data_IF_935945850796
#
_entry.id   IF_935945850796
#
_cell.length_a   1.000
_cell.length_b   1.000
_cell.length_c   1.000
_cell.angle_alpha   90.00
_cell.angle_beta   90.00
_cell.angle_gamma   90.00
#
_symmetry.space_group_name_H-M   'P 1'
#
loop_
_entity.id
_entity.type
_entity.pdbx_description
1 polymer ?
#
# COMPACT_ATOMS: atom_id res chain seq x y z
N UNK A 1 -19.72 -17.73 -0.78
CA UNK A 1 -20.47 -16.80 -1.36
C UNK A 1 -21.00 -16.75 -2.65
N UNK A 2 -21.65 -15.80 -3.47
CA UNK A 2 -21.80 -14.80 -4.64
C UNK A 2 -20.86 -14.18 -4.65
N UNK A 3 -20.65 -13.53 -3.60
CA UNK A 3 -19.87 -12.04 -3.83
C UNK A 3 -18.47 -12.80 -4.32
N UNK A 4 -17.97 -13.66 -3.55
CA UNK A 4 -16.33 -14.50 -3.81
C UNK A 4 -16.60 -14.87 -5.26
N UNK A 5 -17.50 -15.34 -6.15
CA UNK A 5 -17.69 -16.17 -7.12
C UNK A 5 -17.58 -14.88 -7.99
N UNK A 6 -18.11 -13.79 -7.67
CA UNK A 6 -18.23 -11.77 -8.71
C UNK A 6 -17.06 -11.94 -8.35
N UNK A 7 -16.19 -11.75 -7.33
CA UNK A 7 -14.99 -10.83 -6.81
C UNK A 7 -13.96 -11.99 -8.19
N UNK A 8 -13.89 -13.32 -8.05
CA UNK A 8 -12.65 -13.85 -8.56
C UNK A 8 -12.75 -14.35 -10.18
N UNK A 9 -14.42 -13.83 -10.36
CA UNK A 9 -14.66 -14.06 -11.86
C UNK A 9 -14.07 -12.70 -12.69
N UNK A 10 -14.17 -11.38 -11.70
CA UNK A 10 -13.37 -10.58 -12.12
C UNK A 10 -11.99 -10.26 -12.33
N UNK A 11 -11.38 -11.08 -11.33
CA UNK A 11 -9.93 -10.97 -10.77
C UNK A 11 -9.10 -12.24 -11.53
N UNK A 12 -9.69 -13.30 -12.57
CA UNK A 12 -9.66 -14.49 -12.94
C UNK A 12 -8.34 -14.12 -13.73
N UNK A 13 -8.56 -12.97 -14.88
CA UNK A 13 -7.41 -12.51 -15.55
C UNK A 13 -6.75 -11.66 -15.42
N UNK A 14 -6.33 -11.55 -14.48
CA UNK A 14 -5.42 -10.55 -13.50
C UNK A 14 -4.64 -11.81 -12.81
N UNK A 15 -5.10 -12.12 -12.44
CA UNK A 15 -4.48 -13.86 -11.30
C UNK A 15 -3.74 -14.66 -12.42
N UNK A 16 -4.54 -15.09 -13.58
CA UNK A 16 -3.50 -15.66 -14.95
C UNK A 16 -2.25 -15.03 -15.04
N UNK A 17 -2.53 -13.76 -15.21
CA UNK A 17 -1.24 -12.90 -15.52
C UNK A 17 -0.21 -13.08 -14.70
N UNK A 18 -0.46 -12.85 -13.22
CA UNK A 18 0.14 -13.41 -12.43
C UNK A 18 1.04 -14.50 -12.34
N UNK A 19 0.64 -15.44 -12.86
CA UNK A 19 1.11 -16.81 -12.30
C UNK A 19 2.01 -16.93 -13.95
N UNK A 20 1.74 -16.16 -15.15
CA UNK A 20 2.18 -16.20 -16.06
C UNK A 20 3.53 -15.63 -15.82
N UNK A 21 4.05 -14.49 -14.75
CA UNK A 21 4.24 -13.49 -14.39
C UNK A 21 5.38 -14.14 -13.17
N UNK A 22 5.87 -15.04 -13.31
CA UNK A 22 6.54 -15.94 -11.95
C UNK A 22 6.21 -15.06 -10.45
N UNK A 23 4.82 -15.16 -10.40
CA UNK A 23 4.62 -14.12 -8.99
C UNK A 23 4.25 -15.30 -7.80
N UNK A 24 3.93 -16.79 -8.64
CA UNK A 24 3.80 -17.72 -8.03
C UNK A 24 4.85 -18.40 -7.09
N UNK A 25 4.98 -18.59 -5.71
CA UNK A 25 6.10 -18.81 -5.56
C UNK A 25 6.39 -19.16 -3.94
N UNK A 26 7.17 -20.10 -3.96
CA UNK A 26 7.45 -21.03 -2.33
C UNK A 26 7.32 -19.66 -1.19
N UNK A 27 6.06 -19.48 -0.78
CA UNK A 27 6.09 -18.21 0.46
C UNK A 27 5.79 -18.57 2.06
N UNK A 28 5.44 -18.01 2.96
CA UNK A 28 5.08 -18.40 3.98
C UNK A 28 4.15 -19.58 4.01
N UNK A 29 3.18 -19.09 3.78
CA UNK A 29 2.11 -20.06 3.21
C UNK A 29 0.91 -19.56 4.42
N UNK A 30 1.14 -18.99 5.88
CA UNK A 30 0.51 -18.85 6.67
C UNK A 30 1.29 -17.23 7.59
N UNK A 31 1.74 -16.01 6.68
CA UNK A 31 1.98 -15.43 7.18
C UNK A 31 0.91 -14.12 7.94
N UNK A 32 0.68 -14.67 9.18
CA UNK A 32 0.04 -13.75 10.21
C UNK A 32 0.56 -13.20 10.96
N UNK A 33 0.08 -12.31 11.95
CA UNK A 33 0.46 -11.64 13.43
C UNK A 33 1.35 -12.62 13.93
N UNK A 34 0.52 -13.97 14.30
CA UNK A 34 1.11 -14.73 15.57
C UNK A 34 2.03 -15.32 14.85
N UNK A 35 2.52 -14.95 14.01
CA UNK A 35 3.69 -15.80 13.06
C UNK A 35 5.42 -14.88 13.07
N UNK A 36 4.42 -13.77 13.46
CA UNK A 36 6.12 -13.15 13.51
C UNK A 36 6.11 -12.48 15.27
N UNK A 37 7.35 -12.88 15.97
CA UNK A 37 7.84 -12.47 16.88
C UNK A 37 9.14 -11.11 16.82
N UNK A 38 9.30 -11.00 17.60
CA UNK A 38 10.53 -10.09 18.27
C UNK A 38 11.34 -10.75 18.45
N UNK A 39 12.69 -11.05 17.89
CA UNK A 39 14.03 -11.53 18.32
C UNK A 39 15.09 -10.54 17.80
N UNK A 40 15.68 -10.38 19.49
CA UNK A 40 17.02 -9.14 19.58
C UNK A 40 16.21 -7.73 18.91
N UNK A 41 14.77 -7.44 19.45
CA UNK A 41 14.66 -5.62 18.98
C UNK A 41 14.10 -5.93 17.47
N UNK A 42 13.95 -7.10 16.92
CA UNK A 42 13.70 -6.78 15.47
C UNK A 42 12.92 -7.95 15.06
N UNK A 43 11.77 -7.66 13.84
CA UNK A 43 10.81 -8.54 13.75
C UNK A 43 11.63 -9.85 12.66
N UNK A 44 10.71 -10.90 12.81
CA UNK A 44 11.06 -12.56 12.54
C UNK A 44 9.97 -13.40 12.61
N UNK A 45 9.63 -13.57 10.59
CA UNK A 45 8.88 -14.68 10.48
C UNK A 45 9.21 -16.24 11.12
N UNK A 46 8.12 -16.96 11.57
CA UNK A 46 8.58 -18.18 11.90
C UNK A 46 7.46 -18.68 11.43
N UNK A 47 7.23 -19.95 11.66
CA UNK A 47 6.56 -21.02 11.58
C UNK A 47 5.83 -21.02 9.71
N UNK A 48 6.95 -21.05 9.49
CA UNK A 48 6.27 -21.02 7.58
C UNK A 48 6.00 -22.53 7.44
N UNK A 49 5.16 -22.46 6.36
CA UNK A 49 4.53 -23.91 5.88
C UNK A 49 5.95 -24.62 4.99
N UNK A 50 6.55 -25.83 5.62
CA UNK A 50 7.28 -26.68 5.41
C UNK A 50 7.18 -27.45 4.85
N UNK A 51 5.67 -28.25 5.22
CA UNK A 51 5.49 -29.57 5.44
C UNK A 51 4.64 -30.04 3.90
N UNK A 52 4.24 -28.91 3.45
CA UNK A 52 3.39 -28.95 2.39
C UNK A 52 3.63 -28.22 0.81
N UNK A 53 4.37 -28.46 -0.16
CA UNK A 53 4.47 -27.49 -1.01
C UNK A 53 2.97 -27.33 -1.66
N UNK A 54 2.25 -27.53 -1.93
CA UNK A 54 1.19 -26.87 -2.66
C UNK A 54 0.53 -25.71 -1.89
N UNK A 55 0.40 -26.34 -0.55
CA UNK A 55 0.12 -24.80 0.32
C UNK A 55 1.26 -23.62 0.59
N UNK A 56 2.64 -24.22 0.73
CA UNK A 56 3.22 -22.97 0.51
C UNK A 56 3.56 -21.86 -0.69
N UNK A 57 2.87 -22.71 -2.10
CA UNK A 57 3.34 -22.28 -3.28
C UNK A 57 1.93 -21.45 -3.27
N UNK A 58 2.03 -20.06 -2.98
CA UNK A 58 1.23 -19.37 -3.94
C UNK A 58 1.49 -17.87 -3.97
N UNK A 59 0.42 -17.20 -4.72
CA UNK A 59 0.69 -15.61 -5.02
C UNK A 59 1.61 -14.89 -4.13
N UNK A 60 2.59 -14.27 -4.26
CA UNK A 60 3.37 -13.25 -2.95
C UNK A 60 2.38 -12.36 -2.37
N UNK A 61 1.61 -11.68 -3.01
CA UNK A 61 0.72 -10.45 -2.77
C UNK A 61 -0.52 -11.63 -1.76
N UNK A 62 -1.02 -12.56 -2.26
CA UNK A 62 -2.13 -14.05 -1.27
C UNK A 62 -0.96 -14.14 -0.07
N UNK A 63 0.10 -14.51 -0.09
CA UNK A 63 0.77 -14.39 1.34
C UNK A 63 1.10 -12.91 2.42
N UNK A 64 1.52 -11.79 1.20
CA UNK A 64 1.60 -10.68 2.34
C UNK A 64 -0.21 -10.35 2.46
N UNK A 65 -1.25 -10.17 1.93
CA UNK A 65 -2.66 -10.27 1.94
C UNK A 65 -2.65 -10.98 3.63
N UNK A 66 -2.02 -11.89 4.27
CA UNK A 66 -2.59 -12.18 5.53
C UNK A 66 -2.24 -11.50 6.57
N UNK A 67 -0.92 -10.84 6.39
CA UNK A 67 -0.60 -9.89 7.45
C UNK A 67 -1.43 -8.98 7.25
N UNK A 68 -1.22 -8.25 6.35
CA UNK A 68 -2.69 -6.79 5.86
C UNK A 68 -3.91 -6.94 6.02
N UNK A 69 -4.30 -8.57 6.10
CA UNK A 69 -5.86 -8.82 6.82
C UNK A 69 -5.81 -8.88 8.04
N UNK A 70 -4.85 -9.51 9.48
CA UNK A 70 -4.53 -9.52 10.19
C UNK A 70 -4.53 -7.96 10.76
N UNK A 71 -3.29 -7.41 10.53
CA UNK A 71 -3.34 -6.18 10.66
C UNK A 71 -4.66 -4.99 10.99
N UNK A 72 -5.49 -5.35 9.68
CA UNK A 72 -6.82 -4.31 9.13
C UNK A 72 -7.52 -4.85 10.71
N UNK A 73 -8.16 -6.47 10.64
CA UNK A 73 -8.71 -6.62 11.95
C UNK A 73 -9.00 -6.59 13.53
N UNK A 74 -7.73 -6.44 13.52
CA UNK A 74 -7.18 -5.86 15.01
C UNK A 74 -7.27 -4.29 14.96
N UNK A 75 -7.75 -3.91 14.06
CA UNK A 75 -7.76 -2.09 14.17
C UNK A 75 -6.67 -1.16 13.98
N UNK A 76 -5.50 -2.11 13.00
CA UNK A 76 -4.52 -1.39 12.51
C UNK A 76 -4.17 -0.65 11.07
N UNK A 77 -5.44 0.00 10.71
CA UNK A 77 -5.29 -0.15 9.35
C UNK A 77 -4.10 0.74 8.50
N UNK A 78 -3.42 1.82 9.85
CA UNK A 78 -2.72 2.35 9.50
C UNK A 78 -0.95 1.49 9.01
N UNK A 79 -1.47 0.39 9.95
CA UNK A 79 0.10 -0.36 9.71
C UNK A 79 -0.10 -1.22 8.68
N UNK A 80 -1.14 -1.68 8.26
CA UNK A 80 -1.74 -2.36 7.07
C UNK A 80 -1.22 -1.91 5.75
N UNK A 81 -1.66 0.06 5.94
CA UNK A 81 -1.54 0.31 4.50
C UNK A 81 -0.07 0.60 4.56
N UNK A 82 0.51 0.81 5.68
CA UNK A 82 2.03 1.57 5.99
C UNK A 82 3.01 0.23 5.24
N UNK A 83 2.41 -1.16 5.46
CA UNK A 83 3.54 -2.44 5.24
C UNK A 83 3.23 -2.48 4.06
N UNK A 84 1.94 -2.44 3.47
CA UNK A 84 1.80 -2.80 1.82
C UNK A 84 2.53 -1.55 0.68
N UNK A 85 2.32 -0.45 1.05
CA UNK A 85 3.10 0.68 0.22
C UNK A 85 4.81 0.20 0.62
N UNK A 86 5.23 0.33 2.00
CA UNK A 86 7.02 -0.58 2.17
C UNK A 86 7.17 -1.86 0.67
N UNK A 87 6.60 -2.85 1.19
CA UNK A 87 6.82 -3.50 0.04
C UNK A 87 5.98 -3.30 -1.30
N UNK A 88 5.82 -2.92 -1.84
CA UNK A 88 5.48 -1.90 -3.39
C UNK A 88 6.19 -1.27 -3.74
N UNK A 89 7.03 -0.36 -2.87
CA UNK A 89 7.91 0.31 -2.75
C UNK A 89 9.24 -0.58 -3.36
N UNK A 90 9.49 -1.07 -2.60
CA UNK A 90 10.90 -2.83 -2.84
C UNK A 90 10.36 -3.57 -3.79
N UNK A 91 9.09 -4.36 -3.90
CA UNK A 91 8.41 -5.01 -5.05
C UNK A 91 8.29 -4.64 -5.96
N UNK A 92 8.61 -5.39 -7.20
CA UNK A 92 7.69 -4.69 -8.52
C UNK A 92 6.49 -5.13 -9.03
N UNK A 93 5.64 -5.51 -7.79
CA UNK A 93 4.38 -5.73 -7.43
C UNK A 93 3.38 -4.56 -8.17
N UNK A 94 3.36 -3.68 -8.55
CA UNK A 94 2.49 -2.62 -8.43
C UNK A 94 0.68 -2.69 -9.15
N UNK A 95 1.01 -3.72 -9.74
CA UNK A 95 0.18 -4.65 -10.66
C UNK A 95 -0.84 -5.49 -10.29
N UNK A 96 -0.52 -5.92 -9.16
CA UNK A 96 -1.27 -6.88 -8.54
C UNK A 96 -2.11 -5.75 -7.09
N UNK A 97 -2.07 -4.56 -7.11
CA UNK A 97 -2.26 -3.94 -6.42
C UNK A 97 -3.64 -3.83 -5.59
N UNK A 98 -4.63 -4.43 -6.92
CA UNK A 98 -6.08 -4.11 -6.99
C UNK A 98 -6.43 -5.83 -6.49
N UNK A 99 -5.83 -6.25 -6.10
CA UNK A 99 -6.03 -7.07 -6.26
C UNK A 99 -6.46 -7.55 -4.19
N UNK A 100 -5.64 -6.95 -4.05
CA UNK A 100 -4.94 -7.37 -2.33
C UNK A 100 -6.60 -6.92 -1.22
N UNK A 101 -7.53 -6.42 -1.82
CA UNK A 101 -9.18 -6.17 -1.33
C UNK A 101 -9.21 -8.40 -1.11
N UNK A 102 -9.15 -8.91 -2.38
CA UNK A 102 -9.93 -9.31 -2.67
C UNK A 102 -9.36 -10.83 -2.01
N UNK A 103 -8.11 -10.73 -1.79
CA UNK A 103 -7.16 -11.84 -1.24
C UNK A 103 -6.73 -11.66 0.14
N UNK A 104 -7.45 -10.79 0.62
CA UNK A 104 -7.35 -10.11 1.94
C UNK A 104 -8.94 -10.78 2.42
N UNK A 105 -9.55 -10.59 1.87
CA UNK A 105 -10.73 -11.09 1.72
C UNK A 105 -10.77 -12.77 2.12
N UNK A 106 -10.03 -13.67 1.06
CA UNK A 106 -9.83 -14.57 0.86
C UNK A 106 -9.51 -15.53 2.11
N UNK A 107 -8.30 -14.54 2.54
CA UNK A 107 -7.24 -14.60 4.06
C UNK A 107 -8.45 -14.85 5.36
N UNK A 108 -9.39 -13.50 5.30
CA UNK A 108 -10.40 -13.46 6.35
C UNK A 108 -11.38 -14.62 6.12
N UNK A 109 -11.70 -15.05 5.03
CA UNK A 109 -12.76 -16.44 4.83
C UNK A 109 -11.79 -17.56 5.69
N UNK A 110 -10.96 -17.61 5.70
CA UNK A 110 -10.28 -19.15 5.44
C UNK A 110 -9.79 -18.98 7.13
N UNK A 111 -9.32 -17.69 8.05
CA UNK A 111 -9.60 -17.57 9.70
C UNK A 111 -10.86 -17.45 10.05
N UNK A 112 -11.89 -17.42 9.46
CA UNK A 112 -13.16 -17.69 9.98
C UNK A 112 -13.28 -19.13 9.88
N UNK A 113 -13.10 -20.02 8.85
CA UNK A 113 -13.42 -21.71 8.54
C UNK A 113 -12.66 -22.28 9.79
N UNK A 114 -11.58 -21.82 9.36
CA UNK A 114 -10.41 -22.69 10.47
C UNK A 114 -11.28 -22.39 12.13
N UNK A 115 -11.25 -20.84 12.75
CA UNK A 115 -11.71 -20.83 14.01
C UNK A 115 -13.13 -21.60 14.09
N UNK A 116 -13.75 -21.59 13.20
CA UNK A 116 -15.22 -22.42 13.51
C UNK A 116 -14.79 -24.16 13.22
N UNK A 117 -14.05 -24.30 12.55
CA UNK A 117 -13.96 -26.01 13.25
C UNK A 117 -13.18 -25.89 14.44
N UNK A 118 -12.43 -25.54 15.10
CA UNK A 118 -11.98 -25.48 16.40
C UNK A 118 -13.04 -25.40 17.30
N UNK A 119 -14.08 -25.13 17.09
CA UNK A 119 -15.43 -24.65 17.96
C UNK A 119 -15.89 -26.03 17.87
N UNK A 120 -16.12 -26.56 16.73
CA UNK A 120 -17.14 -27.88 16.53
C UNK A 120 -16.09 -29.44 17.24
N UNK A 121 -14.84 -29.21 17.31
CA UNK A 121 -13.76 -30.30 17.90
C UNK A 121 -13.65 -29.93 19.76
N UNK A 122 -14.39 -28.76 20.75
CA UNK A 122 -14.65 -28.82 21.24
C UNK A 122 -13.77 -28.37 22.25
N UNK A 123 -13.28 -27.26 21.97
CA UNK A 123 -12.87 -25.88 22.99
C UNK A 123 -13.32 -25.51 23.85
N UNK A 124 -12.59 -25.30 24.76
CA UNK A 124 -13.38 -24.62 26.14
C UNK A 124 -14.18 -23.42 25.94
N UNK A 125 -13.40 -22.83 24.73
CA UNK A 125 -13.68 -21.44 24.96
C UNK A 125 -14.80 -21.13 23.42
N UNK A 126 -15.84 -22.20 23.90
CA UNK A 126 -16.42 -22.05 22.42
C UNK A 126 -16.86 -20.28 22.22
N UNK A 127 -17.28 -19.56 22.96
CA UNK A 127 -18.28 -18.58 22.80
C UNK A 127 -17.13 -17.62 22.13
N UNK A 128 -16.12 -17.60 22.71
CA UNK A 128 -15.16 -16.37 21.86
C UNK A 128 -14.51 -17.11 20.96
N UNK A 129 -14.40 -18.03 20.63
CA UNK A 129 -14.08 -18.58 19.54
C UNK A 129 -15.71 -18.56 18.14
N UNK A 130 -16.62 -18.98 18.37
CA UNK A 130 -17.62 -18.28 17.78
C UNK A 130 -17.77 -16.81 17.11
N UNK A 131 -17.57 -16.37 18.23
CA UNK A 131 -17.14 -14.43 17.79
C UNK A 131 -16.22 -14.11 17.47
N UNK A 132 -15.32 -14.60 17.35
CA UNK A 132 -14.10 -14.68 16.32
C UNK A 132 -14.14 -15.24 14.93
N UNK A 133 -14.02 -16.29 14.83
CA UNK A 133 -15.05 -16.62 13.77
C UNK A 133 -16.17 -15.91 12.58
N UNK A 134 -17.10 -15.42 13.24
CA UNK A 134 -18.35 -14.41 13.03
C UNK A 134 -17.53 -13.24 12.50
N UNK A 135 -16.39 -12.47 13.30
CA UNK A 135 -15.77 -11.30 13.22
C UNK A 135 -15.16 -11.23 11.76
N UNK A 136 -14.26 -12.54 11.83
CA UNK A 136 -13.60 -12.72 9.97
C UNK A 136 -14.22 -12.66 9.25
N UNK A 137 -15.47 -13.26 9.45
CA UNK A 137 -16.63 -13.49 8.60
C UNK A 137 -17.29 -12.22 7.77
N UNK A 138 -17.41 -11.54 8.82
CA UNK A 138 -17.59 -10.25 8.71
C UNK A 138 -16.89 -9.40 7.74
N UNK A 139 -15.51 -9.28 8.01
CA UNK A 139 -14.49 -8.58 7.72
C UNK A 139 -14.41 -8.87 5.89
N UNK A 140 -14.47 -10.50 5.69
CA UNK A 140 -14.37 -11.22 4.35
C UNK A 140 -15.41 -10.26 3.89
N UNK A 141 -16.69 -9.92 4.12
CA UNK A 141 -18.07 -9.48 3.57
C UNK A 141 -17.74 -7.78 3.60
N UNK A 142 -17.19 -7.63 4.45
CA UNK A 142 -16.70 -6.07 4.00
C UNK A 142 -15.20 -5.44 2.92
N UNK A 143 -14.64 -6.56 2.95
CA UNK A 143 -13.20 -6.23 2.23
C UNK A 143 -13.54 -6.88 0.41
N UNK A 144 -14.68 -7.75 0.65
CA UNK A 144 -15.78 -7.61 -1.36
C UNK A 144 -16.34 -6.74 -1.42
N UNK A 145 -16.38 -5.35 -0.45
CA UNK A 145 -17.62 -4.33 -1.38
C UNK A 145 -16.48 -3.43 -2.13
N UNK A 146 -17.10 -3.05 -3.30
CA UNK A 146 -16.37 -1.78 -3.87
C UNK A 146 -16.71 -0.60 -3.24
N UNK A 147 -15.80 -0.06 -3.33
CA UNK A 147 -15.38 1.17 -3.08
C UNK A 147 -14.39 1.82 -4.52
N UNK A 148 -15.79 3.24 -4.29
CA UNK A 148 -14.95 4.01 -5.93
C UNK A 148 -13.32 4.29 -5.71
N UNK A 149 -12.66 4.18 -6.85
CA UNK A 149 -11.26 4.61 -6.57
C UNK A 149 -11.50 6.48 -6.31
N UNK A 150 -10.17 6.76 -5.78
CA UNK A 150 -9.82 8.24 -5.72
C UNK A 150 -8.33 8.16 -5.59
N UNK A 151 -7.86 9.69 -6.31
CA UNK A 151 -7.02 10.36 -6.92
C UNK A 151 -6.41 11.50 -5.56
N UNK A 152 -6.13 11.97 -4.27
CA UNK A 152 -5.38 12.45 -4.07
C UNK A 152 -4.30 12.78 -3.99
N UNK A 153 -3.78 14.20 -4.38
CA UNK A 153 -2.90 14.78 -4.52
C UNK A 153 -2.63 15.78 -3.52
N UNK A 154 -1.06 15.69 -2.47
CA UNK A 154 -0.83 16.43 -1.53
C UNK A 154 0.44 17.15 -1.67
N UNK A 155 0.58 18.46 -1.88
CA UNK A 155 1.39 19.40 -2.54
C UNK A 155 1.71 20.50 -1.41
N UNK A 156 2.87 20.85 -1.44
CA UNK A 156 3.91 21.78 -0.62
C UNK A 156 5.24 21.67 -0.79
N UNK A 157 5.67 22.77 -0.25
CA UNK A 157 7.57 22.90 0.18
C UNK A 157 7.68 21.83 0.75
N UNK A 158 9.05 21.27 0.37
CA UNK A 158 9.57 20.41 1.53
C UNK A 158 9.67 20.85 3.33
N UNK A 159 9.41 19.58 4.27
CA UNK A 159 9.22 20.07 5.37
C UNK A 159 7.52 20.71 5.66
N UNK A 160 6.99 21.00 4.60
CA UNK A 160 5.23 21.15 4.90
C UNK A 160 4.24 20.37 5.92
N UNK A 161 5.20 18.74 5.70
CA UNK A 161 4.32 17.71 6.32
C UNK A 161 3.27 16.81 5.28
N UNK A 162 3.87 17.01 4.19
CA UNK A 162 3.62 16.20 3.01
C UNK A 162 3.07 14.78 3.35
N UNK A 163 4.44 14.46 3.35
CA UNK A 163 4.44 12.93 3.65
C UNK A 163 3.60 12.25 5.05
N UNK A 164 3.62 13.52 5.70
CA UNK A 164 3.07 12.82 7.07
C UNK A 164 1.32 12.76 6.94
N UNK A 165 1.22 13.65 6.10
CA UNK A 165 -0.49 13.83 6.13
C UNK A 165 -0.72 12.61 4.58
N UNK A 166 -0.01 12.17 4.01
CA UNK A 166 -0.21 11.54 2.92
C UNK A 166 -0.39 9.62 3.44
N UNK A 167 0.97 9.77 4.46
CA UNK A 167 0.79 7.95 5.15
C UNK A 167 -0.16 8.22 5.77
N UNK A 168 -0.98 9.56 6.66
CA UNK A 168 -1.87 9.31 8.14
C UNK A 168 -3.18 9.29 6.77
N UNK A 169 -3.60 9.94 5.85
CA UNK A 169 -4.77 9.56 4.88
C UNK A 169 -4.81 8.25 3.84
N UNK A 170 -4.06 7.76 3.42
CA UNK A 170 -3.62 6.58 2.95
C UNK A 170 -4.50 5.05 3.41
N UNK A 171 -4.36 5.16 4.47
CA UNK A 171 -5.27 4.00 5.15
C UNK A 171 -6.88 4.37 4.71
N UNK A 172 -7.11 5.66 5.08
CA UNK A 172 -8.67 5.59 5.05
C UNK A 172 -9.06 6.11 3.89
N UNK A 173 -8.69 6.15 2.50
CA UNK A 173 -8.91 6.07 1.04
C UNK A 173 -9.04 4.88 0.33
N UNK A 174 -10.12 4.63 -0.26
CA UNK A 174 -10.44 3.46 -1.31
C UNK A 174 -10.47 2.20 -0.88
N UNK A 175 -10.53 1.28 -1.70
CA UNK A 175 -10.71 -0.28 -0.52
C UNK A 175 -9.35 -0.84 0.48
N UNK A 176 -9.91 -1.71 1.37
CA UNK A 176 -8.41 -1.91 2.31
C UNK A 176 -7.67 -2.74 1.09
N UNK A 177 -6.15 -2.36 1.52
CA UNK A 177 -5.66 -1.44 2.84
C UNK A 177 -5.40 -0.31 2.81
N UNK A 178 -6.29 0.28 2.14
CA UNK A 178 -6.17 2.15 1.70
C UNK A 178 -5.33 2.13 -0.02
N UNK A 179 -5.04 3.20 0.11
CA UNK A 179 -4.84 3.84 -0.77
C UNK A 179 -2.82 3.71 -1.33
N UNK A 180 -2.48 3.56 -2.49
CA UNK A 180 -1.61 3.35 -2.74
C UNK A 180 -0.57 4.96 -2.54
N UNK A 181 0.80 5.41 -2.21
CA UNK A 181 1.53 6.23 -2.31
C UNK A 181 2.39 6.68 -3.35
N UNK A 182 2.04 7.13 -4.05
CA UNK A 182 3.06 7.90 -5.43
C UNK A 182 4.05 9.14 -4.75
N UNK A 183 4.74 8.38 -3.99
CA UNK A 183 6.04 10.17 -3.90
C UNK A 183 7.45 10.33 -4.85
N UNK A 184 7.04 11.32 -5.39
CA UNK A 184 8.55 11.73 -6.10
C UNK A 184 10.11 11.84 -5.83
N UNK A 185 9.92 11.54 -4.53
CA UNK A 185 11.42 11.37 -4.04
C UNK A 185 11.68 9.77 -4.40
N UNK A 186 10.81 9.20 -4.08
CA UNK A 186 10.84 7.72 -3.95
C UNK A 186 10.92 7.37 -5.58
N UNK A 187 10.35 7.54 -6.48
CA UNK A 187 10.06 7.52 -7.71
C UNK A 187 11.77 7.77 -8.33
N UNK A 188 11.87 9.56 -7.58
CA UNK A 188 13.30 9.61 -8.39
C UNK A 188 14.67 8.84 -7.94
N UNK A 189 14.62 7.92 -6.91
CA UNK A 189 15.54 7.26 -5.90
C UNK A 189 15.13 6.13 -7.48
N UNK A 190 14.04 5.44 -7.68
CA UNK A 190 14.18 4.09 -8.43
C UNK A 190 14.59 4.46 -9.71
N UNK A 191 14.41 5.80 -10.44
CA UNK A 191 14.93 5.72 -11.32
C UNK A 191 16.37 6.09 -11.30
N UNK A 192 17.00 6.06 -10.52
CA UNK A 192 18.61 5.87 -10.52
C UNK A 192 18.84 4.67 -9.90
N UNK A 193 18.45 3.75 -9.52
CA UNK A 193 18.54 2.48 -9.16
C UNK A 193 19.10 2.60 -7.46
N UNK A 194 18.67 3.43 -6.91
CA UNK A 194 18.99 3.47 -5.97
C UNK A 194 18.05 3.16 -4.53
N UNK A 195 18.83 2.73 -3.49
CA UNK A 195 17.56 2.88 -2.35
C UNK A 195 17.02 3.94 -1.67
N UNK A 196 15.59 4.13 -1.27
CA UNK A 196 14.72 4.97 -1.18
C UNK A 196 15.66 6.47 0.16
N UNK A 197 16.19 5.59 0.85
CA UNK A 197 17.27 6.57 1.58
C UNK A 197 18.51 7.04 1.22
N UNK A 198 18.44 6.85 -0.08
CA UNK A 198 20.38 7.45 -0.47
C UNK A 198 20.06 8.69 -1.29
N UNK A 199 20.84 9.47 -0.57
CA UNK A 199 21.01 10.84 -1.53
C UNK A 199 21.46 10.99 -2.57
N UNK A 200 20.71 12.15 -3.13
CA UNK A 200 20.67 11.65 -5.00
C UNK A 200 21.83 13.51 -4.64
N UNK A 201 22.18 13.46 -5.92
CA UNK A 201 23.31 14.86 -6.13
C UNK A 201 22.09 15.78 -7.29
N UNK A 202 22.51 17.40 -6.45
CA UNK A 202 21.55 18.10 -7.29
C UNK A 202 21.16 17.96 -9.28
N UNK A 203 22.22 17.25 -9.71
CA UNK A 203 21.47 16.96 -10.85
C UNK A 203 20.61 16.35 -10.89
N UNK A 204 19.53 15.50 -10.22
CA UNK A 204 18.99 14.68 -10.03
C UNK A 204 17.45 15.26 -9.88
N UNK A 205 17.97 16.70 -9.38
CA UNK A 205 17.13 17.62 -9.26
C UNK A 205 16.07 18.84 -10.32
N UNK A 206 17.20 18.74 -11.49
CA UNK A 206 17.02 19.39 -12.65
C UNK A 206 15.55 19.23 -13.54
N UNK A 207 15.68 19.96 -13.93
CA UNK A 207 14.07 20.21 -14.34
C UNK A 207 13.46 18.93 -15.50
N UNK A 208 14.46 18.76 -16.22
CA UNK A 208 14.32 17.77 -17.33
C UNK A 208 14.12 16.47 -16.94
N UNK A 209 14.88 16.28 -15.43
CA UNK A 209 14.80 14.86 -14.70
C UNK A 209 13.38 15.41 -13.92
N UNK A 210 13.10 16.28 -13.17
CA UNK A 210 12.01 16.60 -12.48
C UNK A 210 10.47 16.05 -13.70
N UNK A 211 10.31 16.95 -14.87
CA UNK A 211 9.60 16.58 -15.85
C UNK A 211 9.33 15.05 -15.85
N UNK A 212 10.56 14.20 -16.08
CA UNK A 212 10.29 12.86 -16.31
C UNK A 212 9.63 12.19 -14.57
N UNK A 213 10.28 12.28 -13.45
CA UNK A 213 9.52 11.79 -12.58
C UNK A 213 7.96 12.09 -12.07
N UNK A 214 7.31 13.63 -12.76
CA UNK A 214 6.23 14.19 -12.77
C UNK A 214 5.42 13.14 -13.85
N UNK A 215 5.54 12.88 -14.85
CA UNK A 215 5.25 11.87 -15.97
C UNK A 215 5.21 10.38 -15.41
N UNK A 216 6.05 9.84 -14.47
CA UNK A 216 6.22 8.49 -14.23
C UNK A 216 5.05 8.55 -12.84
N UNK A 217 4.87 9.38 -12.27
CA UNK A 217 3.84 9.47 -11.32
C UNK A 217 2.88 9.74 -11.37
N UNK A 218 2.29 10.58 -13.11
CA UNK A 218 0.79 10.11 -13.32
C UNK A 218 0.19 9.21 -13.72
N UNK A 219 1.70 9.03 -14.68
CA UNK A 219 1.65 6.94 -15.59
C UNK A 219 1.33 5.96 -14.05
N UNK A 220 2.20 6.08 -13.31
CA UNK A 220 1.69 5.19 -12.04
C UNK A 220 0.28 4.95 -11.21
N UNK A 221 -0.25 6.45 -10.73
CA UNK A 221 -1.03 6.69 -10.22
C UNK A 221 -2.55 6.18 -11.70
N UNK A 222 -2.44 6.44 -13.12
CA UNK A 222 -3.18 6.30 -14.27
C UNK A 222 -3.37 4.45 -13.99
N UNK A 223 -2.40 3.95 -13.88
CA UNK A 223 -2.66 2.77 -14.12
C UNK A 223 -3.33 1.84 -12.78
N UNK A 224 -3.13 2.22 -11.67
CA UNK A 224 -3.64 1.92 -9.94
C UNK A 224 -5.01 2.41 -10.53
N UNK A 225 -5.44 3.38 -10.67
CA UNK A 225 -7.28 4.18 -10.59
C UNK A 225 -7.20 3.21 -11.81
N UNK A 226 -6.89 2.81 -13.19
CA UNK A 226 -7.64 2.30 -13.83
C UNK A 226 -8.08 0.27 -13.32
N UNK A 227 -7.23 -0.30 -12.45
CA UNK A 227 -7.17 -1.50 -12.02
C UNK A 227 -8.70 -1.07 -10.51
N UNK A 228 -9.29 -0.24 -10.50
CA UNK A 228 -9.98 0.15 -9.62
C UNK A 228 -9.29 0.33 -8.04
N UNK A 229 -8.14 1.21 -7.91
CA UNK A 229 -7.31 1.12 -6.87
C UNK A 229 -7.47 2.74 -6.34
N UNK A 230 -7.14 2.82 -5.34
CA UNK A 230 -7.50 4.68 -4.69
C UNK A 230 -5.46 5.11 -4.83
N UNK A 231 -5.45 5.89 -5.01
CA UNK A 231 -3.74 6.77 -5.12
C UNK A 231 -3.69 8.35 -3.80
N UNK A 232 -2.29 8.35 -3.54
CA UNK A 232 -2.02 9.61 -2.76
C UNK A 232 -0.68 9.74 -3.73
N UNK A 233 -1.57 10.99 -4.50
CA UNK A 233 0.23 11.69 -4.82
C UNK A 233 1.07 12.23 -3.41
N UNK A 234 2.17 12.50 -3.30
CA UNK A 234 3.12 13.58 -2.47
C UNK A 234 4.17 13.70 -3.52
N UNK A 235 4.51 15.15 -3.77
CA UNK A 235 5.18 15.89 -4.48
C UNK A 235 5.10 17.36 -4.17
N UNK A 236 5.75 18.25 -4.14
CA UNK A 236 6.19 19.14 -4.40
C UNK A 236 4.88 20.01 -4.95
N UNK A 237 4.62 20.08 -6.69
CA UNK A 237 3.26 20.27 -7.53
C UNK A 237 3.93 22.08 -7.46
N UNK A 238 4.11 22.69 -7.35
CA UNK A 238 4.41 23.67 -7.43
C UNK A 238 4.29 24.49 -9.10
N UNK A 239 4.47 23.52 -9.88
CA UNK A 239 4.34 24.16 -11.14
C UNK A 239 3.05 23.23 -11.93
N UNK A 240 2.11 24.34 -12.06
CA UNK A 240 0.53 24.43 -12.51
C UNK A 240 0.60 23.10 -13.18
N UNK A 241 2.00 23.01 -14.44
CA UNK A 241 1.62 21.64 -15.18
C UNK A 241 1.73 20.66 -14.52
N UNK A 242 2.42 20.31 -13.55
CA UNK A 242 2.66 19.19 -12.62
C UNK A 242 1.27 18.74 -12.10
N UNK A 243 0.61 19.85 -11.44
CA UNK A 243 -0.80 19.87 -11.17
C UNK A 243 -1.83 19.30 -12.08
N UNK A 244 -1.72 19.94 -13.55
CA UNK A 244 -2.74 19.36 -14.37
C UNK A 244 -2.24 18.09 -15.03
N UNK A 245 -0.94 18.07 -14.43
CA UNK A 245 -0.94 16.37 -15.37
C UNK A 245 -1.19 15.40 -14.03
N UNK A 246 -0.81 15.46 -13.02
CA UNK A 246 -1.96 14.53 -12.09
C UNK A 246 -3.05 14.53 -11.91
N UNK A 247 -3.65 15.78 -12.34
CA UNK A 247 -5.26 15.77 -12.42
C UNK A 247 -5.60 14.84 -13.44
N UNK A 248 -4.94 15.22 -14.82
CA UNK A 248 -5.46 14.78 -15.96
C UNK A 248 -5.52 12.71 -15.88
N UNK A 249 -4.29 12.39 -14.93
CA UNK A 249 -4.36 10.97 -14.54
C UNK A 249 -5.56 10.38 -14.26
N UNK A 250 -6.66 10.81 -13.23
CA UNK A 250 -7.33 10.83 -12.78
C UNK A 250 -8.96 10.91 -13.46
N UNK A 251 -8.82 12.26 -14.08
CA UNK A 251 -10.62 12.89 -14.97
C UNK A 251 -10.26 12.13 -16.55
N UNK A 252 -9.05 12.05 -16.97
CA UNK A 252 -9.36 10.94 -17.96
C UNK A 252 -9.57 9.78 -18.29
N UNK A 253 -9.83 9.13 -16.75
CA UNK A 253 -10.54 7.85 -16.34
C UNK A 253 -11.97 7.94 -15.84
N UNK A 254 -12.55 9.25 -15.33
CA UNK A 254 -13.69 9.83 -14.79
C UNK A 254 -13.87 9.00 -12.94
N UNK A 255 -12.18 9.12 -12.95
CA UNK A 255 -12.04 9.20 -11.41
C UNK A 255 -12.09 10.45 -10.77
N UNK A 256 -12.81 10.61 -9.14
CA UNK A 256 -12.60 11.74 -8.58
C UNK A 256 -10.92 12.16 -8.05
N UNK A 257 -11.20 13.82 -8.53
CA UNK A 257 -9.52 14.21 -7.82
C UNK A 257 -9.95 14.95 -7.04
N UNK A 258 -8.62 15.26 -5.75
CA UNK A 258 -8.48 16.13 -4.98
C UNK A 258 -7.04 16.75 -4.53
N UNK A 259 -7.04 17.70 -5.05
CA UNK A 259 -5.28 18.88 -4.45
C UNK A 259 -5.52 19.17 -3.03
N UNK A 260 -4.53 19.23 -2.43
CA UNK A 260 -3.99 19.58 -0.85
C UNK A 260 -2.62 20.43 -1.49
N UNK A 261 -2.75 21.82 -1.24
CA UNK A 261 -1.39 22.37 -1.26
C UNK A 261 -0.83 23.04 0.15
N UNK A 262 -0.81 22.21 0.49
CA UNK A 262 0.30 23.05 2.08
C UNK A 262 0.89 23.74 2.07
N UNK A 263 0.68 25.14 3.00
CA UNK A 263 1.62 26.62 3.21
C UNK A 263 1.89 26.10 4.46
N UNK A 264 2.77 26.38 4.44
CA UNK A 264 3.50 26.60 6.35
C UNK A 264 4.79 28.06 6.46
N UNK A 265 4.61 28.48 7.03
CA UNK A 265 5.57 29.35 7.58
C UNK A 265 7.37 28.62 7.12
N UNK A 266 8.00 29.89 6.66
CA UNK A 266 9.24 29.77 5.73
C UNK A 266 10.48 29.39 7.09
N UNK A 267 10.00 29.98 8.66
CA UNK A 267 10.67 29.50 9.85
C UNK A 267 10.35 28.29 10.09
N UNK A 268 9.81 28.05 10.23
CA UNK A 268 9.06 26.76 10.34
C UNK A 268 9.09 25.44 9.43
N UNK A 269 9.05 25.67 8.25
CA UNK A 269 9.89 24.63 7.28
C UNK A 269 11.40 24.30 7.51
N UNK A 270 12.04 25.60 7.72
CA UNK A 270 13.99 25.55 7.58
C UNK A 270 14.09 24.61 9.21
N UNK A 271 12.96 25.10 9.88
CA UNK A 271 13.56 24.32 11.55
C UNK A 271 13.19 22.38 11.29
N UNK A 272 12.24 22.12 10.65
CA UNK A 272 11.77 21.01 10.55
C UNK A 272 12.85 20.28 9.40
N UNK A 273 13.47 20.98 8.49
CA UNK A 273 14.69 20.30 7.34
C UNK A 273 15.45 20.16 8.28
N UNK A 274 16.47 21.45 9.61
CA UNK A 274 17.42 21.12 9.85
C UNK A 274 17.17 19.94 10.88
N UNK A 275 15.69 19.63 11.64
CA UNK A 275 15.79 18.91 12.48
C UNK A 275 15.45 17.21 12.34
N UNK A 276 15.60 17.54 10.33
CA UNK A 276 14.98 16.05 10.24
C UNK A 276 15.91 14.77 10.06
N UNK A 277 15.79 13.64 10.77
CA UNK A 277 16.78 12.75 10.61
C UNK A 277 16.41 11.55 9.93
N UNK A 278 17.03 11.25 8.39
CA UNK A 278 16.66 10.30 7.51
C UNK A 278 15.20 10.47 6.54
N UNK A 279 14.65 9.41 5.74
CA UNK A 279 13.68 9.68 5.19
C UNK A 279 14.10 9.72 3.70
N UNK A 280 13.23 10.28 2.53
CA UNK A 280 13.13 9.66 1.29
C UNK A 280 13.60 10.83 0.68
N UNK A 281 13.26 12.21 1.08
CA UNK A 281 13.17 13.34 0.42
C UNK A 281 15.02 14.26 1.04
N UNK A 282 15.36 14.61 -0.24
CA UNK A 282 16.93 15.43 -0.21
C UNK A 282 17.01 16.69 0.14
N UNK A 283 15.55 17.26 -0.01
CA UNK A 283 16.10 19.19 0.35
C UNK A 283 16.62 19.29 1.38
N UNK A 284 17.52 20.02 1.37
CA UNK A 284 18.57 20.49 2.56
C UNK A 284 17.57 22.15 2.50
N UNK A 285 18.21 22.68 3.40
CA UNK A 285 18.03 24.34 4.26
C UNK A 285 18.03 25.20 2.66
N UNK A 286 19.75 24.56 2.18
CA UNK A 286 19.70 25.27 0.96
C UNK A 286 19.12 25.54 -0.22
N UNK A 287 17.78 24.63 -0.40
CA UNK A 287 16.96 23.98 -1.59
C UNK A 287 16.00 24.99 -1.03
N UNK A 288 15.28 24.87 0.19
CA UNK A 288 14.38 26.25 0.75
C UNK A 288 14.34 28.06 0.22
N UNK A 289 15.65 27.97 0.10
CA UNK A 289 16.44 29.40 -0.38
C UNK A 289 16.28 29.85 -1.62
N UNK A 290 16.33 29.08 -2.27
CA UNK A 290 16.13 29.26 -3.78
C UNK A 290 14.69 29.25 -4.17
#
# INVERSE_FOLDING_TARGET
>A
TESFRTALERHSGLLDRREAAGKIRRCHGDLHLRNICLMDGEPRLFDCVEFNDQIASTDVLYDLAFLLMDLWHRGFPDLANLVMNRYLDEADDEDGFALLPFFMAVRAAVRAHVTATQVEEGSADSARLVAEARSYFALAQELLREKPPRLIAIGGLSGSGKTTIAELLAAHIGAPPGARIVESDRIRKAMHGVPAQTRLPDRAYRPEFSERVYREMAWRAGLILSEGGSVVADAVFDRPADRDRIEKAASSRGVAFAGFWLEADPLLLWRRISERRGGPSDATVDVLSR
#
